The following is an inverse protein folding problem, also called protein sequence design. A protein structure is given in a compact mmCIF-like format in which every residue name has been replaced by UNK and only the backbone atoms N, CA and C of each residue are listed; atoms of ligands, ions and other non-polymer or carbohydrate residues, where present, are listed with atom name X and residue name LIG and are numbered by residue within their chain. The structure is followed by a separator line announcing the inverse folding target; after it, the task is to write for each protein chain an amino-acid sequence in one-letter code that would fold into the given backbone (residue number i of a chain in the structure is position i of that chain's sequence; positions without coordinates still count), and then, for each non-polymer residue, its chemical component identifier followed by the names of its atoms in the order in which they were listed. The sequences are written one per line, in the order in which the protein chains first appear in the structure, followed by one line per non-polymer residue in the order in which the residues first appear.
data_IF_089363643575
#
_entry.id   IF_089363643575
#
_cell.length_a   1.000
_cell.length_b   1.000
_cell.length_c   1.000
_cell.angle_alpha   90.00
_cell.angle_beta   90.00
_cell.angle_gamma   90.00
#
_symmetry.space_group_name_H-M   'P 1'
#
loop_
_entity.id
_entity.type
_entity.pdbx_description
1 polymer ?
#
# COMPACT_ATOMS: atom_id res chain seq x y z
N UNK A 1 7.85 37.79 -58.91
CA UNK A 1 9.64 37.16 -58.28
C UNK A 1 9.81 35.98 -57.58
N UNK A 2 10.39 34.90 -57.83
CA UNK A 2 10.58 33.78 -57.66
C UNK A 2 10.91 33.80 -56.19
N UNK A 3 11.49 35.04 -55.40
CA UNK A 3 11.03 35.10 -54.34
C UNK A 3 9.84 35.55 -53.53
N UNK A 4 8.64 35.78 -54.03
CA UNK A 4 7.47 36.06 -53.90
C UNK A 4 6.60 34.59 -53.64
N UNK A 5 7.44 33.94 -54.83
CA UNK A 5 6.51 32.28 -54.37
C UNK A 5 7.17 31.69 -53.26
N UNK A 6 8.68 31.87 -53.02
CA UNK A 6 9.01 30.84 -52.00
C UNK A 6 8.20 31.49 -50.48
N UNK A 7 8.12 32.74 -50.38
CA UNK A 7 7.72 33.60 -49.17
C UNK A 7 6.00 33.56 -48.88
N UNK A 8 5.38 32.92 -49.98
CA UNK A 8 3.75 32.15 -50.18
C UNK A 8 3.98 30.70 -49.48
N UNK A 9 4.76 30.02 -50.10
CA UNK A 9 5.37 28.48 -49.41
C UNK A 9 5.67 28.45 -48.05
N UNK A 10 6.55 29.54 -47.59
CA UNK A 10 6.69 29.45 -46.74
C UNK A 10 5.78 29.68 -45.45
N UNK A 11 4.59 30.71 -46.01
CA UNK A 11 3.25 31.26 -45.08
C UNK A 11 2.81 30.07 -44.86
N UNK A 12 2.29 29.18 -45.76
CA UNK A 12 1.65 28.08 -45.50
C UNK A 12 2.29 26.81 -44.85
N UNK A 13 3.88 26.94 -44.64
CA UNK A 13 4.27 25.65 -44.06
C UNK A 13 4.39 26.56 -42.51
N UNK A 14 4.24 27.59 -42.10
CA UNK A 14 4.12 28.02 -40.86
C UNK A 14 2.46 27.95 -40.24
N UNK A 15 1.79 28.12 -41.07
CA UNK A 15 0.39 28.16 -40.68
C UNK A 15 0.05 26.74 -40.52
N UNK A 16 0.14 25.60 -41.17
CA UNK A 16 0.38 24.36 -41.33
C UNK A 16 1.01 24.02 -40.06
N UNK A 17 2.17 24.18 -39.85
CA UNK A 17 2.88 24.03 -38.54
C UNK A 17 2.57 24.23 -37.19
N UNK A 18 2.07 25.65 -37.36
CA UNK A 18 0.61 26.13 -35.95
C UNK A 18 -0.85 25.81 -35.64
N UNK A 19 -1.12 25.51 -36.60
CA UNK A 19 -2.16 24.39 -36.17
C UNK A 19 -1.64 23.05 -35.70
N UNK A 20 -0.22 22.67 -36.44
CA UNK A 20 -0.43 21.24 -35.74
C UNK A 20 -0.04 21.60 -34.00
N UNK A 21 0.73 22.48 -33.85
CA UNK A 21 1.20 22.68 -32.39
C UNK A 21 -0.18 23.16 -31.58
N UNK A 22 -0.65 23.51 -32.39
CA UNK A 22 -2.21 24.19 -31.37
C UNK A 22 -3.37 23.03 -31.63
N UNK A 23 -2.96 21.94 -32.12
CA UNK A 23 -4.36 20.56 -31.86
C UNK A 23 -2.69 19.57 -30.83
N UNK A 24 -1.79 19.67 -30.99
CA UNK A 24 -1.38 18.38 -29.92
C UNK A 24 -1.10 19.20 -28.97
N UNK A 25 -1.04 21.06 -28.13
CA UNK A 25 -1.92 21.12 -27.11
C UNK A 25 -3.00 21.11 -26.65
N UNK A 26 -4.18 20.89 -27.51
CA UNK A 26 -5.46 20.76 -26.93
C UNK A 26 -5.47 19.09 -26.74
N UNK A 27 -4.45 18.19 -27.03
CA UNK A 27 -4.81 16.27 -26.95
C UNK A 27 -3.92 16.41 -25.80
N UNK A 28 -2.80 17.00 -25.67
CA UNK A 28 -2.39 16.97 -24.48
C UNK A 28 -3.09 17.44 -23.00
N UNK A 29 -3.41 18.51 -23.05
CA UNK A 29 -4.61 18.57 -22.49
C UNK A 29 -5.80 17.76 -21.51
N UNK A 30 -6.19 17.46 -23.18
CA UNK A 30 -7.42 16.17 -22.78
C UNK A 30 -6.55 15.23 -22.18
N UNK A 31 -5.39 14.64 -22.37
CA UNK A 31 -4.84 13.30 -21.89
C UNK A 31 -4.76 13.68 -20.55
N UNK A 32 -4.00 15.32 -20.10
CA UNK A 32 -3.49 14.72 -18.76
C UNK A 32 -5.31 15.03 -17.92
N UNK A 33 -6.30 15.63 -18.68
CA UNK A 33 -7.48 15.75 -17.85
C UNK A 33 -8.14 14.29 -17.48
N UNK A 34 -8.12 13.05 -18.63
CA UNK A 34 -8.31 11.79 -18.46
C UNK A 34 -7.40 11.14 -17.35
N UNK A 35 -5.72 11.32 -17.11
CA UNK A 35 -5.13 10.62 -16.74
C UNK A 35 -5.67 11.40 -15.07
N UNK A 36 -5.85 12.58 -15.05
CA UNK A 36 -6.82 13.30 -13.61
C UNK A 36 -7.91 12.38 -13.01
N UNK A 37 -8.90 12.14 -13.98
CA UNK A 37 -9.77 11.35 -13.29
C UNK A 37 -9.51 10.07 -12.78
N UNK A 38 -8.83 9.39 -13.63
CA UNK A 38 -7.99 7.83 -13.63
C UNK A 38 -7.83 7.84 -12.34
N UNK A 39 -6.80 9.22 -11.79
CA UNK A 39 -6.36 9.05 -10.77
C UNK A 39 -7.19 9.18 -9.66
N UNK A 40 -8.07 10.42 -9.85
CA UNK A 40 -8.94 10.33 -8.43
C UNK A 40 -10.33 9.11 -8.18
N UNK A 41 -10.03 8.31 -8.98
CA UNK A 41 -10.84 6.84 -9.19
C UNK A 41 -10.49 6.02 -8.77
N UNK A 42 -9.14 5.91 -8.82
CA UNK A 42 -8.12 4.68 -8.17
C UNK A 42 -8.14 4.99 -6.51
N UNK A 43 -8.12 6.67 -6.00
CA UNK A 43 -8.13 6.76 -4.82
C UNK A 43 -9.42 6.56 -4.00
N UNK A 44 -10.22 6.67 -5.01
CA UNK A 44 -11.65 6.08 -4.37
C UNK A 44 -11.77 4.82 -4.08
N UNK A 45 -11.41 3.84 -5.20
CA UNK A 45 -11.21 2.24 -5.10
C UNK A 45 -10.24 1.91 -3.53
N UNK A 46 -9.26 2.73 -3.19
CA UNK A 46 -8.13 2.37 -2.10
C UNK A 46 -9.06 2.59 -0.81
N UNK A 47 -9.29 4.08 -0.70
CA UNK A 47 -10.55 4.80 0.47
C UNK A 47 -11.77 3.87 0.57
N UNK A 48 -12.34 3.58 -0.58
CA UNK A 48 -13.71 2.51 -0.06
C UNK A 48 -13.04 0.83 0.41
N UNK A 49 -11.64 0.41 -0.40
CA UNK A 49 -11.62 -0.75 0.42
C UNK A 49 -11.01 -1.31 1.41
N UNK A 50 -10.28 0.47 1.72
CA UNK A 50 -9.28 0.22 3.08
C UNK A 50 -10.85 0.42 3.88
N UNK A 51 -12.07 0.68 4.09
CA UNK A 51 -13.32 1.29 4.70
C UNK A 51 -13.86 -0.30 5.03
N UNK A 52 -14.21 -1.12 3.85
CA UNK A 52 -14.39 -2.19 4.11
C UNK A 52 -13.61 -3.15 5.07
N UNK A 53 -12.42 -3.26 4.76
CA UNK A 53 -11.47 -4.22 5.33
C UNK A 53 -11.76 -3.83 6.57
N UNK A 54 -11.74 -2.68 7.30
CA UNK A 54 -12.07 -1.65 8.66
C UNK A 54 -13.21 -2.31 9.42
N UNK A 55 -14.15 -2.48 8.09
CA UNK A 55 -15.82 -2.69 8.91
C UNK A 55 -15.69 -4.47 9.13
N UNK A 56 -15.00 -5.01 8.09
CA UNK A 56 -14.95 -6.58 8.13
C UNK A 56 -13.93 -7.29 9.40
N UNK A 57 -12.67 -6.78 9.63
CA UNK A 57 -11.83 -7.03 10.80
C UNK A 57 -12.78 -6.59 12.50
N UNK A 58 -13.53 -5.39 12.16
CA UNK A 58 -14.30 -5.12 13.38
C UNK A 58 -15.56 -6.23 13.60
N UNK A 59 -16.29 -6.85 12.61
CA UNK A 59 -17.32 -8.15 12.21
C UNK A 59 -16.58 -9.47 12.90
N UNK A 60 -15.34 -9.23 12.36
CA UNK A 60 -14.44 -10.42 12.97
C UNK A 60 -14.21 -10.57 14.15
N UNK A 61 -13.66 -9.61 15.06
CA UNK A 61 -13.59 -9.21 16.35
C UNK A 61 -14.58 -9.71 16.82
N UNK A 62 -15.73 -8.79 16.76
CA UNK A 62 -17.26 -9.17 17.40
C UNK A 62 -17.71 -10.71 17.57
N UNK A 63 -17.40 -11.14 16.33
CA UNK A 63 -17.74 -12.52 16.16
C UNK A 63 -16.65 -13.70 17.36
N UNK A 64 -15.74 -12.93 17.09
CA UNK A 64 -14.68 -13.60 18.15
C UNK A 64 -15.25 -13.08 19.85
N UNK A 65 -15.45 -11.99 19.94
CA UNK A 65 -16.06 -12.20 21.45
C UNK A 65 -17.38 -12.43 21.47
N UNK A 66 -18.14 -12.71 20.94
CA UNK A 66 -19.71 -13.73 20.94
C UNK A 66 -18.95 -15.07 20.94
N UNK A 67 -18.04 -15.85 20.54
CA UNK A 67 -17.93 -17.07 20.66
C UNK A 67 -16.70 -17.51 22.08
N UNK A 68 -16.44 -16.29 22.16
CA UNK A 68 -15.76 -16.46 23.67
C UNK A 68 -16.72 -16.12 24.82
N UNK A 69 -17.88 -15.17 24.32
CA UNK A 69 -18.46 -14.95 25.49
C UNK A 69 -18.82 -16.36 25.64
N UNK A 70 -19.99 -17.46 24.69
CA UNK A 70 -20.32 -18.66 24.67
C UNK A 70 -19.71 -19.31 25.72
N UNK A 71 -18.73 -19.39 25.61
CA UNK A 71 -17.72 -20.46 25.75
C UNK A 71 -17.82 -20.32 27.17
N UNK A 72 -17.44 -18.90 27.94
CA UNK A 72 -17.43 -18.64 29.79
C UNK A 72 -18.48 -19.05 30.38
N UNK A 73 -19.91 -19.33 30.17
CA UNK A 73 -20.64 -19.72 30.99
C UNK A 73 -20.51 -21.23 31.45
N UNK A 74 -19.66 -22.09 30.67
CA UNK A 74 -19.34 -23.62 31.22
C UNK A 74 -18.27 -23.60 32.30
N UNK A 75 -17.37 -22.47 32.69
CA UNK A 75 -16.17 -22.60 33.33
C UNK A 75 -15.78 -21.20 34.28
N UNK A 76 -17.05 -21.55 35.40
CA UNK A 76 -17.19 -20.74 36.26
C UNK A 76 -15.96 -21.64 37.62
N UNK A 77 -14.61 -20.71 37.26
CA UNK A 77 -13.77 -21.28 38.25
C UNK A 77 -12.49 -19.72 37.92
N UNK A 78 -12.61 -19.12 39.09
CA UNK A 78 -11.70 -18.53 39.16
C UNK A 78 -10.26 -17.96 39.16
N UNK A 79 -10.91 -16.81 38.12
CA UNK A 79 -9.37 -16.03 36.74
C UNK A 79 -9.40 -14.48 37.69
N UNK A 80 -8.14 -14.49 38.29
CA UNK A 80 -7.55 -12.75 38.61
C UNK A 80 -7.71 -11.86 37.83
N UNK A 81 -8.05 -10.74 38.29
CA UNK A 81 -8.17 -9.67 37.54
C UNK A 81 -6.56 -9.13 36.98
N UNK A 82 -6.08 -10.11 36.89
CA UNK A 82 -4.58 -10.30 36.27
C UNK A 82 -5.30 -9.99 34.82
N UNK A 83 -6.40 -10.50 34.30
CA UNK A 83 -6.62 -10.94 32.79
C UNK A 83 -6.75 -10.01 31.76
N UNK A 84 -6.90 -8.37 32.32
CA UNK A 84 -7.11 -7.41 31.38
C UNK A 84 -5.48 -6.92 31.40
N UNK A 85 -4.44 -8.06 31.06
CA UNK A 85 -3.03 -7.57 30.65
C UNK A 85 -3.47 -8.28 29.24
N UNK A 86 -3.30 -6.44 28.52
CA UNK A 86 -3.07 -6.99 27.06
C UNK A 86 -1.72 -7.76 26.67
N UNK A 87 -2.35 -8.85 25.81
CA UNK A 87 -2.24 -9.83 25.83
C UNK A 87 -1.01 -10.16 25.14
N UNK A 88 1.06 -10.13 26.01
CA UNK A 88 1.78 -9.35 25.68
C UNK A 88 2.39 -9.96 24.50
N UNK A 89 1.72 -10.97 23.50
CA UNK A 89 2.43 -11.53 22.20
C UNK A 89 2.42 -10.39 21.45
N UNK A 90 3.47 -10.30 20.55
CA UNK A 90 3.71 -9.34 19.23
C UNK A 90 2.55 -9.90 18.49
N UNK A 91 1.93 -11.10 17.96
CA UNK A 91 1.55 -11.88 17.44
C UNK A 91 0.25 -11.63 16.93
N UNK A 92 -1.02 -10.40 17.67
CA UNK A 92 -1.56 -9.73 17.61
C UNK A 92 -1.31 -8.28 16.78
N UNK A 93 -0.14 -7.97 16.83
CA UNK A 93 -0.20 -6.48 16.27
C UNK A 93 0.61 -7.57 14.89
N UNK A 94 0.79 -8.53 14.64
CA UNK A 94 1.31 -8.94 13.19
C UNK A 94 0.27 -9.71 12.49
N UNK A 95 -1.21 -9.67 13.27
CA UNK A 95 -2.79 -9.38 12.53
C UNK A 95 -2.54 -8.07 11.77
N UNK A 96 -2.28 -6.92 12.81
CA UNK A 96 -2.73 -5.45 12.24
C UNK A 96 -1.57 -5.04 11.02
N UNK A 97 -0.94 -5.85 10.60
CA UNK A 97 0.25 -5.76 9.72
C UNK A 97 -0.52 -6.14 8.25
N UNK A 98 -1.35 -7.06 8.43
CA UNK A 98 -1.36 -7.64 7.39
C UNK A 98 -2.31 -7.14 6.29
N UNK A 99 -1.85 -5.86 5.51
CA UNK A 99 -2.08 -5.22 5.00
C UNK A 99 -1.92 -6.14 3.71
N UNK A 100 -3.24 -6.23 2.49
CA UNK A 100 -3.18 -7.18 1.57
C UNK A 100 -2.11 -6.94 0.81
N UNK A 101 -1.73 -5.74 0.71
CA UNK A 101 -0.84 -5.48 -0.50
C UNK A 101 0.49 -5.73 -0.07
N UNK A 102 1.07 -6.04 1.15
CA UNK A 102 2.50 -6.19 1.39
C UNK A 102 2.63 -7.48 1.92
N UNK A 103 3.91 -7.57 0.89
CA UNK A 103 4.56 -9.55 1.35
C UNK A 103 5.60 -8.79 1.97
N UNK A 104 5.37 -9.92 3.04
CA UNK A 104 7.13 -10.41 3.46
C UNK A 104 7.98 -10.98 3.14
N UNK A 105 8.97 -10.51 3.34
CA UNK A 105 10.27 -10.68 2.24
C UNK A 105 10.73 -10.22 0.96
N UNK A 106 10.00 -9.34 0.77
CA UNK A 106 9.76 -8.03 -0.26
C UNK A 106 9.54 -7.01 0.49
N UNK A 107 8.53 -6.89 1.10
CA UNK A 107 8.54 -4.74 1.63
C UNK A 107 8.63 -4.84 2.70
N UNK A 108 8.33 -5.45 3.42
CA UNK A 108 9.68 -5.68 4.99
C UNK A 108 10.38 -7.72 5.30
N UNK A 109 10.65 -7.29 6.33
CA UNK A 109 11.14 -8.75 6.94
C UNK A 109 10.56 -9.15 8.24
N UNK A 110 9.54 -10.09 8.45
CA UNK A 110 9.27 -10.65 9.47
C UNK A 110 9.50 -11.94 9.97
N UNK A 111 10.79 -11.92 10.82
CA UNK A 111 11.09 -13.21 11.45
C UNK A 111 10.27 -13.31 12.88
N UNK A 112 9.56 -14.71 12.91
CA UNK A 112 8.78 -14.68 14.00
C UNK A 112 9.55 -15.68 14.57
N UNK A 113 10.49 -17.09 14.08
CA UNK A 113 10.69 -17.48 14.55
C UNK A 113 12.23 -17.73 15.18
N UNK A 114 12.05 -18.50 16.62
CA UNK A 114 13.48 -18.34 17.75
C UNK A 114 14.83 -18.82 16.56
N UNK A 115 15.73 -18.46 17.15
CA UNK A 115 17.18 -19.35 17.06
C UNK A 115 17.39 -19.10 15.24
N UNK A 116 17.40 -17.88 15.10
CA UNK A 116 17.20 -17.62 13.58
C UNK A 116 18.68 -16.40 13.40
N UNK A 117 19.39 -16.77 12.15
CA UNK A 117 20.15 -16.28 11.46
C UNK A 117 19.82 -15.20 10.16
N UNK A 118 19.99 -14.08 9.80
CA UNK A 118 19.54 -12.77 9.03
C UNK A 118 20.66 -12.68 8.50
N UNK A 119 21.33 -13.29 7.46
CA UNK A 119 22.21 -12.50 6.43
C UNK A 119 21.68 -11.28 5.85
N UNK A 120 22.47 -10.12 6.09
CA UNK A 120 21.74 -8.64 5.88
C UNK A 120 23.31 -8.07 4.89
N UNK A 121 22.96 -7.70 3.76
CA UNK A 121 24.18 -6.79 2.69
C UNK A 121 24.83 -5.96 3.67
N UNK A 122 25.72 -6.14 3.46
CA UNK A 122 27.25 -4.97 4.48
C UNK A 122 27.68 -3.95 3.03
N UNK A 123 27.12 -2.80 3.74
CA UNK A 123 27.48 -1.77 3.06
C UNK A 123 26.24 -1.19 1.87
N UNK A 124 25.16 -1.64 1.96
CA UNK A 124 24.22 -1.65 1.06
C UNK A 124 22.64 -1.78 1.64
N UNK A 125 22.10 -1.01 1.01
CA UNK A 125 20.45 -1.12 1.39
C UNK A 125 20.34 -2.39 1.21
N UNK A 126 19.49 -3.48 2.09
CA UNK A 126 18.45 -4.35 2.26
C UNK A 126 16.80 -4.25 1.62
N UNK A 127 17.11 -4.90 1.01
CA UNK A 127 15.58 -4.42 0.07
C UNK A 127 14.43 -4.90 0.82
N UNK A 128 14.32 -3.89 1.89
CA UNK A 128 13.11 -4.10 2.60
C UNK A 128 12.57 -2.47 2.96
N UNK A 129 11.94 -1.81 2.37
CA UNK A 129 11.60 -0.60 2.17
C UNK A 129 10.46 -0.42 3.47
N UNK A 130 9.82 -1.25 4.29
CA UNK A 130 8.87 -1.09 5.60
C UNK A 130 9.72 -1.63 6.86
N UNK A 131 11.26 -1.81 6.47
CA UNK A 131 11.60 -2.12 7.75
C UNK A 131 12.00 -3.67 8.21
N UNK A 132 12.44 -4.06 9.03
CA UNK A 132 12.54 -5.51 9.84
C UNK A 132 12.00 -5.59 10.93
N UNK A 133 11.49 -6.61 10.94
CA UNK A 133 10.34 -6.74 12.70
C UNK A 133 11.18 -8.43 12.69
N UNK A 134 11.70 -8.44 13.79
CA UNK A 134 11.94 -9.23 15.15
C UNK A 134 11.79 -9.70 16.37
N UNK A 135 10.32 -10.64 16.13
CA UNK A 135 9.74 -11.28 17.09
C UNK A 135 9.98 -12.75 17.75
N UNK A 136 10.22 -13.41 16.90
CA UNK A 136 11.37 -14.57 17.64
C UNK A 136 12.41 -14.29 19.11
N UNK A 137 12.68 -15.38 19.54
CA UNK A 137 14.05 -15.31 20.52
C UNK A 137 15.35 -15.63 19.73
N UNK A 138 16.45 -15.10 20.02
CA UNK A 138 17.84 -15.22 19.63
C UNK A 138 18.14 -14.94 18.62
N UNK A 139 17.35 -14.23 17.58
CA UNK A 139 17.39 -13.56 16.23
C UNK A 139 18.62 -12.99 16.30
N UNK A 140 19.73 -13.10 15.64
CA UNK A 140 21.22 -12.53 15.22
C UNK A 140 20.66 -12.20 13.82
N UNK A 141 21.07 -10.53 13.52
CA UNK A 141 21.50 -10.25 12.31
C UNK A 141 22.88 -9.77 12.05
N UNK A 142 23.39 -10.49 10.74
CA UNK A 142 24.78 -10.89 10.82
C UNK A 142 24.99 -9.70 9.11
#
# INVERSE_FOLDING_TARGET
GKKDGQIIELTKMIKSLNTNVQQLEIDMNQNNDELKKQFEHYKEIIQTNFKNQNQNLNIEQFQIQIKTQNKTEEKEKELDINELKCNKNCQNMVSLLIFPSLKNGLDFLLMNENDQTIHLKNNEWNNYNLGIYLLGKNITLT
#
